data_IF_420455853892
#
_entry.id   IF_420455853892
#
_cell.length_a   1.000
_cell.length_b   1.000
_cell.length_c   1.000
_cell.angle_alpha   90.00
_cell.angle_beta   90.00
_cell.angle_gamma   90.00
#
_symmetry.space_group_name_H-M   'P 1'
#
loop_
_entity.id
_entity.type
_entity.pdbx_description
1 polymer ?
#
# COMPACT_ATOMS: atom_id res chain seq x y z
N UNK A 1 20.63 25.65 -16.67
CA UNK A 1 19.18 26.08 -15.97
C UNK A 1 19.37 24.64 -15.55
N UNK A 2 19.02 24.67 -14.02
CA UNK A 2 19.07 23.13 -13.49
C UNK A 2 17.59 22.77 -12.92
N UNK A 3 17.23 21.68 -13.67
CA UNK A 3 16.72 21.29 -14.01
C UNK A 3 15.60 20.48 -12.55
N UNK A 4 14.60 21.06 -11.88
CA UNK A 4 13.89 21.06 -10.19
C UNK A 4 14.27 19.50 -11.15
N UNK A 5 14.35 18.34 -9.94
CA UNK A 5 14.28 17.07 -10.03
C UNK A 5 13.17 16.96 -9.36
N UNK A 6 11.84 16.53 -9.76
CA UNK A 6 10.58 16.18 -9.45
C UNK A 6 10.54 15.06 -8.11
N UNK A 7 10.93 15.34 -6.86
CA UNK A 7 10.74 14.49 -5.74
C UNK A 7 9.26 13.94 -5.54
N UNK A 8 9.50 12.49 -5.26
CA UNK A 8 7.80 12.23 -5.11
C UNK A 8 7.44 12.17 -3.49
N UNK A 9 8.23 12.87 -2.51
CA UNK A 9 7.73 13.14 -1.41
C UNK A 9 7.99 14.71 -0.91
N UNK A 10 7.01 15.34 -0.10
CA UNK A 10 7.31 16.59 0.37
C UNK A 10 6.90 16.81 1.19
N UNK A 11 8.00 17.18 2.56
CA UNK A 11 6.97 17.52 4.17
C UNK A 11 7.22 19.44 3.58
N UNK A 12 5.96 19.77 4.02
CA UNK A 12 5.34 21.12 4.00
C UNK A 12 5.33 21.66 5.72
N UNK A 13 6.72 22.60 6.15
CA UNK A 13 6.34 23.36 7.33
C UNK A 13 5.79 24.43 7.26
N UNK A 14 4.72 24.20 7.99
CA UNK A 14 3.29 25.75 7.58
C UNK A 14 4.06 26.77 8.26
N UNK A 15 4.47 26.28 9.20
CA UNK A 15 5.49 27.75 9.67
C UNK A 15 6.33 28.56 9.52
N UNK A 16 7.30 27.63 7.98
CA UNK A 16 8.47 28.16 7.47
C UNK A 16 7.97 27.35 6.42
N UNK A 17 8.00 28.54 5.18
CA UNK A 17 7.81 27.92 3.48
C UNK A 17 9.45 27.23 3.12
N UNK A 18 9.58 26.65 3.84
CA UNK A 18 10.64 25.51 3.27
C UNK A 18 10.21 24.24 3.24
N UNK A 19 10.13 23.39 2.00
CA UNK A 19 10.29 22.69 1.43
C UNK A 19 11.62 21.64 1.49
N UNK A 20 12.12 21.21 2.35
CA UNK A 20 12.91 19.83 2.05
C UNK A 20 12.81 19.41 0.50
N UNK A 21 13.76 19.49 -0.40
CA UNK A 21 14.13 18.47 -1.10
C UNK A 21 14.85 17.22 -0.43
N UNK A 22 13.82 15.93 -0.61
CA UNK A 22 14.19 15.07 -0.40
C UNK A 22 14.92 14.32 -1.40
N UNK A 23 16.27 13.63 -1.70
CA UNK A 23 16.64 12.39 -3.01
C UNK A 23 15.64 11.89 -3.52
N UNK A 24 15.62 11.85 -4.66
CA UNK A 24 14.80 11.01 -5.98
C UNK A 24 14.75 10.13 -6.52
N UNK A 25 14.13 9.20 -5.95
CA UNK A 25 14.35 7.83 -6.35
C UNK A 25 13.16 8.27 -7.41
N UNK A 26 13.82 8.53 -8.82
CA UNK A 26 12.91 9.00 -10.11
C UNK A 26 12.11 7.47 -10.54
N UNK A 27 12.35 6.52 -10.04
CA UNK A 27 11.88 5.36 -10.21
C UNK A 27 10.45 4.75 -9.89
N UNK A 28 10.40 5.38 -8.66
CA UNK A 28 9.21 4.54 -7.95
C UNK A 28 7.61 4.71 -8.61
N UNK A 29 6.92 5.76 -9.77
CA UNK A 29 6.20 5.85 -10.00
C UNK A 29 5.43 6.86 -8.83
N UNK A 30 3.84 7.19 -8.80
CA UNK A 30 3.64 8.30 -8.70
C UNK A 30 3.06 7.53 -6.98
N UNK A 31 3.16 8.30 -5.80
CA UNK A 31 2.62 7.60 -4.82
C UNK A 31 1.19 8.03 -4.39
N UNK A 32 0.11 6.61 -4.61
CA UNK A 32 -1.08 7.20 -4.31
C UNK A 32 -1.88 7.19 -2.97
N UNK A 33 -1.25 6.10 -2.22
CA UNK A 33 -0.96 6.14 -0.35
C UNK A 33 -0.18 6.33 -0.05
N UNK A 34 -0.03 6.66 1.55
CA UNK A 34 0.89 6.44 2.38
C UNK A 34 0.75 5.87 3.75
N UNK A 35 1.50 5.10 4.51
CA UNK A 35 1.31 5.02 5.69
C UNK A 35 2.85 5.59 6.82
N UNK A 36 2.35 6.51 7.87
CA UNK A 36 3.26 6.69 8.81
C UNK A 36 3.38 5.12 9.47
N UNK A 37 5.09 4.72 9.72
CA UNK A 37 5.20 3.42 10.56
C UNK A 37 6.18 4.20 11.92
N UNK A 38 6.80 5.34 11.29
CA UNK A 38 7.44 5.87 12.85
C UNK A 38 7.73 7.66 12.12
N UNK A 39 8.40 8.55 12.65
CA UNK A 39 8.52 9.85 12.18
C UNK A 39 9.58 9.82 11.06
N UNK A 40 10.19 9.11 10.74
CA UNK A 40 11.20 9.09 9.86
C UNK A 40 10.89 7.71 8.31
N UNK A 41 9.76 6.72 9.22
CA UNK A 41 9.69 5.53 8.37
C UNK A 41 8.17 5.69 7.89
N UNK A 42 8.13 5.64 6.47
CA UNK A 42 7.07 5.44 6.00
C UNK A 42 6.85 4.03 5.09
N UNK A 43 5.36 4.04 4.73
CA UNK A 43 4.98 2.93 3.45
C UNK A 43 4.43 3.29 2.71
N UNK A 44 4.81 3.35 1.47
CA UNK A 44 4.17 3.54 0.03
C UNK A 44 3.80 3.18 -0.81
N UNK A 45 2.19 3.18 -0.89
CA UNK A 45 1.60 2.84 -2.49
C UNK A 45 2.05 3.47 -3.38
N UNK A 46 2.89 2.66 -4.43
CA UNK A 46 3.09 3.37 -5.42
C UNK A 46 2.55 2.72 -7.12
N UNK A 47 2.39 3.80 -7.94
CA UNK A 47 1.40 3.43 -9.07
C UNK A 47 2.00 2.53 -9.85
N UNK A 48 3.61 2.21 -10.02
CA UNK A 48 4.26 1.13 -11.00
C UNK A 48 5.12 0.37 -9.96
N UNK A 49 5.10 0.65 -9.28
CA UNK A 49 6.84 -0.18 -8.58
C UNK A 49 6.16 -0.96 -6.82
N UNK A 50 5.49 -1.32 -6.66
CA UNK A 50 4.42 -2.19 -5.74
C UNK A 50 4.59 -1.26 -4.75
N UNK A 51 5.13 -1.56 -3.29
CA UNK A 51 4.90 -1.44 -1.80
C UNK A 51 6.66 -1.15 -1.70
N UNK A 52 6.70 0.29 -0.79
CA UNK A 52 7.95 0.62 -0.82
C UNK A 52 7.79 0.76 0.77
N UNK A 53 8.96 0.62 1.66
CA UNK A 53 9.34 0.99 2.89
C UNK A 53 10.16 1.55 2.75
N UNK A 54 10.50 3.34 3.01
CA UNK A 54 11.17 3.96 3.23
C UNK A 54 11.82 4.63 4.67
N UNK A 55 12.71 4.55 5.05
CA UNK A 55 13.41 5.48 6.20
C UNK A 55 14.15 6.52 5.85
N UNK A 56 13.82 7.58 6.14
CA UNK A 56 14.13 9.03 5.83
C UNK A 56 15.53 9.38 6.56
N UNK A 57 14.97 8.86 7.53
CA UNK A 57 16.61 9.25 8.21
C UNK A 57 17.90 8.74 7.85
N UNK A 58 17.81 7.75 7.74
CA UNK A 58 18.88 6.36 7.58
C UNK A 58 19.04 6.43 5.75
N UNK A 59 18.17 7.11 5.16
CA UNK A 59 18.45 7.21 3.46
C UNK A 59 18.33 5.67 2.86
N UNK A 60 17.47 4.88 3.20
CA UNK A 60 17.20 3.65 3.33
C UNK A 60 15.82 3.23 2.73
N UNK A 61 15.75 2.56 1.49
CA UNK A 61 14.15 2.03 1.10
C UNK A 61 14.19 0.39 0.99
N UNK A 62 13.33 -0.08 1.40
CA UNK A 62 13.25 -1.73 0.54
C UNK A 62 11.62 -1.96 -0.65
N UNK A 63 12.00 -2.71 -1.28
CA UNK A 63 10.32 -2.20 -2.56
C UNK A 63 9.57 -3.97 -2.27
N UNK A 64 8.90 -4.47 -2.24
CA UNK A 64 7.88 -5.27 -2.53
C UNK A 64 7.26 -5.49 -3.53
N UNK A 65 7.48 -6.55 -4.82
CA UNK A 65 7.11 -6.24 -6.09
C UNK A 65 6.30 -7.49 -6.47
N UNK A 66 5.49 -7.47 -7.00
CA UNK A 66 4.92 -8.60 -7.45
C UNK A 66 5.42 -10.11 -8.37
N UNK A 67 5.87 -10.67 -7.85
CA UNK A 67 6.23 -12.22 -8.43
C UNK A 67 5.41 -12.94 -9.06
N UNK A 68 4.97 -13.31 -10.96
CA UNK A 68 4.11 -14.58 -10.70
C UNK A 68 4.63 -16.29 -10.49
N UNK A 69 6.14 -15.99 -9.84
CA UNK A 69 6.37 -17.12 -9.39
C UNK A 69 6.30 -17.63 -7.93
N UNK A 70 5.56 -16.57 -6.98
CA UNK A 70 5.83 -16.55 -5.78
C UNK A 70 4.35 -16.04 -5.26
N UNK A 71 3.96 -17.14 -5.04
CA UNK A 71 2.42 -17.11 -3.87
C UNK A 71 2.33 -16.24 -2.58
N UNK A 72 3.77 -15.53 -2.38
CA UNK A 72 3.73 -14.96 -1.26
C UNK A 72 3.87 -13.50 -1.42
N UNK A 73 4.13 -13.51 -2.65
CA UNK A 73 4.49 -12.18 -3.07
C UNK A 73 3.71 -10.99 -3.30
N UNK A 74 3.73 -9.84 -3.52
CA UNK A 74 2.38 -8.87 -3.28
C UNK A 74 1.75 -9.31 -4.88
N UNK A 75 0.07 -9.28 -4.77
CA UNK A 75 -0.74 -9.61 -6.33
C UNK A 75 -0.42 -8.63 -7.06
N UNK A 76 0.23 -7.65 -6.86
CA UNK A 76 0.19 -6.90 -8.30
C UNK A 76 1.21 -5.47 -7.83
N UNK A 77 1.75 -4.93 -8.50
CA UNK A 77 2.77 -3.41 -8.31
C UNK A 77 1.86 -2.68 -8.63
N UNK A 78 0.81 -2.43 -9.25
CA UNK A 78 -0.11 -0.90 -8.98
C UNK A 78 -0.75 -1.19 -7.65
N UNK A 79 -0.60 -0.22 -6.61
CA UNK A 79 -0.86 0.02 -5.11
C UNK A 79 -1.85 1.48 -5.17
N UNK A 80 -2.90 0.78 -4.74
CA UNK A 80 -4.23 1.86 -4.44
C UNK A 80 -3.83 2.31 -3.01
N UNK A 81 -4.43 1.48 -2.18
CA UNK A 81 -4.71 2.17 -0.79
C UNK A 81 -3.35 1.03 0.06
N UNK A 82 -3.30 1.31 1.28
CA UNK A 82 -2.51 1.38 2.50
C UNK A 82 -3.11 1.52 3.72
N UNK A 83 -3.85 0.31 4.41
CA UNK A 83 -4.75 0.76 5.81
C UNK A 83 -3.67 -0.40 6.73
N UNK A 84 -3.85 -0.22 8.19
CA UNK A 84 -3.33 -0.36 9.11
C UNK A 84 -4.62 -1.00 9.69
N UNK A 85 -4.58 -2.32 10.16
CA UNK A 85 -6.14 -2.43 10.90
C UNK A 85 -5.61 -2.77 12.77
N UNK A 86 -6.67 -2.68 13.23
CA UNK A 86 -6.34 -2.48 15.06
C UNK A 86 -5.40 -3.57 15.37
N UNK A 87 -5.05 -4.22 14.98
CA UNK A 87 -4.07 -5.46 15.35
C UNK A 87 -2.69 -5.17 14.90
N UNK A 88 -2.37 -3.79 13.80
CA UNK A 88 -1.41 -3.45 13.86
C UNK A 88 -0.77 -4.13 12.35
N UNK A 89 -1.75 -4.79 11.38
CA UNK A 89 -1.47 -5.72 10.40
C UNK A 89 -1.75 -4.58 9.47
N UNK A 90 -0.65 -4.89 8.44
CA UNK A 90 -0.84 -4.17 7.05
C UNK A 90 -1.59 -4.52 5.92
N UNK A 91 -2.34 -3.95 5.67
CA UNK A 91 -3.61 -4.25 4.13
C UNK A 91 -3.31 -3.52 3.20
N UNK A 92 -3.04 -4.06 1.79
CA UNK A 92 -2.58 -3.42 0.75
C UNK A 92 -3.57 -4.15 -0.18
N UNK A 93 -4.50 -3.07 -1.02
CA UNK A 93 -5.42 -2.72 -1.84
C UNK A 93 -4.24 -2.74 -3.33
N UNK A 94 -4.55 -3.48 -4.33
CA UNK A 94 -4.09 -3.27 -5.60
C UNK A 94 -5.41 -3.16 -6.75
N UNK A 95 -4.35 -3.22 -7.76
CA UNK A 95 -5.09 -3.21 -8.84
C UNK A 95 -6.03 -4.81 -9.28
N UNK A 96 -5.50 -5.72 -8.12
CA UNK A 96 -6.03 -7.32 -8.33
C UNK A 96 -5.32 -7.81 -7.27
N UNK A 97 -6.35 -7.19 -6.18
CA UNK A 97 -6.56 -8.28 -4.84
C UNK A 97 -6.27 -7.43 -3.88
N UNK A 98 -6.67 -7.88 -2.61
CA UNK A 98 -6.32 -7.34 -1.47
C UNK A 98 -5.42 -8.02 -0.99
N UNK A 99 -4.27 -7.25 0.21
CA UNK A 99 -2.65 -8.37 0.11
C UNK A 99 -2.90 -8.16 2.03
N UNK A 100 -2.96 -9.07 3.02
CA UNK A 100 -2.57 -8.72 3.82
C UNK A 100 -1.00 -9.39 4.38
N UNK A 101 0.06 -8.16 4.74
CA UNK A 101 1.09 -8.53 4.48
C UNK A 101 1.57 -8.60 6.78
N UNK A 102 2.78 -9.60 6.43
CA UNK A 102 3.05 -10.19 7.70
C UNK A 102 4.55 -9.83 7.73
N UNK A 103 4.71 -8.67 8.38
CA UNK A 103 5.81 -8.26 9.00
C UNK A 103 7.26 -8.83 9.21
N UNK A 104 6.53 -10.07 9.97
CA UNK A 104 7.67 -11.21 10.92
C UNK A 104 8.71 -11.78 9.40
N UNK A 105 7.57 -12.46 8.85
CA UNK A 105 7.90 -13.12 7.28
C UNK A 105 8.16 -12.03 6.16
N UNK A 106 7.94 -11.06 6.44
CA UNK A 106 7.98 -10.08 5.01
C UNK A 106 7.28 -11.16 3.83
N UNK A 107 5.87 -11.74 4.51
CA UNK A 107 5.23 -12.23 2.85
C UNK A 107 3.60 -11.79 3.21
N UNK A 108 3.20 -11.81 1.53
CA UNK A 108 2.09 -11.13 1.45
C UNK A 108 1.15 -12.66 1.59
N UNK A 109 -0.10 -12.79 2.36
CA UNK A 109 -1.55 -13.49 2.15
C UNK A 109 -2.41 -13.00 0.82
N UNK A 110 -2.76 -13.42 -0.39
CA UNK A 110 -3.49 -12.45 -0.91
C UNK A 110 -5.32 -12.96 -1.03
N UNK A 111 -5.77 -12.21 -1.36
CA UNK A 111 -7.04 -12.39 -1.47
C UNK A 111 -7.69 -12.03 -2.97
N UNK A 112 -7.52 -13.08 -3.59
CA UNK A 112 -7.96 -12.46 -4.98
C UNK A 112 -9.12 -12.63 -5.29
N UNK A 113 -10.14 -12.33 -7.17
CA UNK A 113 -11.49 -12.71 -6.89
C UNK A 113 -11.01 -13.75 -8.06
N UNK A 114 -12.36 -14.77 -7.61
CA UNK A 114 -12.56 -16.61 -7.71
C UNK A 114 -14.21 -16.22 -8.34
N UNK A 115 -14.12 -16.61 -9.32
CA UNK A 115 -15.26 -16.01 -10.08
C UNK A 115 -16.25 -17.61 -10.08
N UNK A 116 -15.32 -18.38 -9.34
CA UNK A 116 -16.36 -20.03 -8.45
C UNK A 116 -16.48 -19.87 -7.60
N UNK A 117 -15.81 -19.12 -6.71
CA UNK A 117 -16.36 -18.78 -5.24
C UNK A 117 -17.03 -17.37 -4.80
N UNK A 118 -18.15 -17.72 -4.58
CA UNK A 118 -18.90 -16.99 -4.50
C UNK A 118 -18.60 -15.53 -3.27
N UNK A 119 -18.37 -16.65 -2.48
CA UNK A 119 -17.68 -15.72 -1.24
C UNK A 119 -16.31 -14.97 -1.05
N UNK A 120 -15.66 -15.09 -2.33
CA UNK A 120 -14.53 -14.19 -2.90
C UNK A 120 -14.56 -12.68 -3.02
N UNK A 121 -13.87 -11.85 -3.18
CA UNK A 121 -13.73 -11.15 -3.78
C UNK A 121 -14.25 -10.69 -5.28
N UNK A 122 -15.54 -9.76 -5.10
CA UNK A 122 -16.31 -10.11 -6.39
C UNK A 122 -15.23 -8.94 -7.90
N UNK A 123 -14.75 -8.14 -7.16
CA UNK A 123 -13.44 -7.19 -7.95
C UNK A 123 -12.34 -6.86 -7.41
N UNK A 124 -11.36 -7.19 -8.14
CA UNK A 124 -10.01 -7.43 -7.94
C UNK A 124 -9.27 -5.83 -7.60
N UNK A 125 -10.12 -5.13 -8.18
CA UNK A 125 -9.38 -3.24 -8.14
C UNK A 125 -9.92 -3.01 -6.74
N UNK A 126 -8.84 -2.77 -5.77
CA UNK A 126 -9.52 -2.19 -4.26
C UNK A 126 -8.82 -0.86 -4.03
N UNK A 127 -9.56 0.14 -4.27
CA UNK A 127 -9.00 1.26 -3.98
C UNK A 127 -9.22 2.23 -2.92
N UNK A 128 -9.48 1.57 -1.69
CA UNK A 128 -9.76 1.69 -0.37
C UNK A 128 -10.14 0.89 0.92
N UNK A 129 -9.59 0.73 1.65
CA UNK A 129 -9.66 0.20 2.82
C UNK A 129 -10.17 0.70 3.90
N UNK A 130 -11.00 0.13 4.31
CA UNK A 130 -11.75 1.07 5.76
C UNK A 130 -11.99 -0.42 7.09
N UNK A 131 -11.56 0.01 8.26
CA UNK A 131 -12.19 -0.72 9.17
C UNK A 131 -13.14 -0.42 10.22
N UNK A 132 -14.25 -0.93 10.29
CA UNK A 132 -15.41 -0.32 11.13
C UNK A 132 -15.22 -0.56 12.76
N UNK A 133 -15.96 0.13 13.48
CA UNK A 133 -15.82 -0.22 14.98
C UNK A 133 -16.16 -1.23 15.16
N UNK A 134 -16.74 -3.06 14.46
CA UNK A 134 -16.60 -4.27 14.99
C UNK A 134 -15.34 -4.84 14.26
N UNK A 135 -14.80 -4.45 13.69
CA UNK A 135 -13.20 -5.24 13.19
C UNK A 135 -13.69 -5.40 11.71
N UNK A 136 -14.12 -5.02 11.16
CA UNK A 136 -14.75 -5.72 9.92
C UNK A 136 -13.85 -4.58 8.51
N UNK A 137 -13.44 -4.99 7.80
CA UNK A 137 -13.09 -4.52 6.50
C UNK A 137 -13.99 -4.23 5.09
N UNK A 138 -14.16 -2.70 5.36
CA UNK A 138 -14.97 -2.34 4.07
C UNK A 138 -13.87 -1.84 3.24
N UNK A 139 -14.06 -2.76 1.62
CA UNK A 139 -13.48 -2.37 0.67
C UNK A 139 -13.93 -1.91 -0.97
N UNK A 140 -13.42 -1.00 -0.95
CA UNK A 140 -14.28 -0.25 -1.90
C UNK A 140 -13.53 -0.64 -3.28
N UNK A 141 -14.25 -0.93 -4.26
CA UNK A 141 -13.44 -1.54 -5.52
C UNK A 141 -14.27 -0.68 -6.63
N UNK A 142 -14.23 -1.05 -8.02
CA UNK A 142 -15.26 -0.51 -9.29
C UNK A 142 -16.39 -1.04 -9.12
N UNK A 143 -16.56 -2.32 -8.78
CA UNK A 143 -17.51 -2.99 -9.01
C UNK A 143 -18.80 -2.96 -7.39
N UNK A 144 -18.26 -2.10 -6.20
CA UNK A 144 -19.08 -1.41 -5.66
C UNK A 144 -18.35 -1.14 -4.37
N UNK A 145 -18.75 -2.17 -2.91
CA UNK A 145 -18.81 -2.03 -1.66
C UNK A 145 -18.62 -3.43 -1.10
N UNK A 146 -17.34 -3.89 -0.76
CA UNK A 146 -17.70 -5.40 -0.17
C UNK A 146 -17.12 -5.50 1.41
N UNK A 147 -17.87 -6.14 1.99
CA UNK A 147 -17.32 -6.22 3.12
C UNK A 147 -16.67 -7.03 3.66
N UNK A 148 -15.46 -7.47 4.29
CA UNK A 148 -14.98 -8.69 4.53
C UNK A 148 -15.17 -8.60 6.20
N UNK A 149 -15.17 -10.08 6.50
CA UNK A 149 -14.95 -10.00 8.15
C UNK A 149 -13.45 -10.80 8.19
N UNK A 150 -13.08 -10.20 9.29
CA UNK A 150 -11.28 -10.49 9.73
C UNK A 150 -11.38 -11.98 10.34
N UNK A 151 -12.40 -12.34 11.11
CA UNK A 151 -12.33 -13.38 11.91
C UNK A 151 -12.53 -14.97 11.26
N UNK A 152 -13.15 -15.01 9.66
CA UNK A 152 -13.18 -16.19 9.04
C UNK A 152 -12.22 -16.53 8.04
N UNK A 153 -11.46 -15.73 7.80
CA UNK A 153 -9.68 -15.85 6.82
C UNK A 153 -9.26 -16.57 7.14
#
# INVERSE_FOLDING_TARGET
MSTQSSSNFYKIDLNNNYIPSYPDDAIIGGVRSFLEESPSVFWKATSTNGLVREDLEAETFKRYVHDPNNKNSISDNNINSIFKDHLGQLWIGTDFGLNKFDPFSETFTQYLPDAEDPESISDGNITVIYEDSKFNLWLGTEGGLVLMNQNTG
#
